data_IF_342939908564
#
_entry.id   IF_342939908564
#
_cell.length_a   1.000
_cell.length_b   1.000
_cell.length_c   1.000
_cell.angle_alpha   90.00
_cell.angle_beta   90.00
_cell.angle_gamma   90.00
#
_symmetry.space_group_name_H-M   'P 1'
#
loop_
_entity.id
_entity.type
_entity.pdbx_description
1 polymer ?
#
# COMPACT_ATOMS: atom_id res chain seq x y z
N UNK A 1 -5.83 25.12 -14.36
CA UNK A 1 -6.67 24.46 -13.84
C UNK A 1 -6.12 23.04 -13.63
N UNK A 2 -5.08 22.47 -13.34
CA UNK A 2 -4.33 21.28 -13.28
C UNK A 2 -3.96 20.68 -12.33
N UNK A 3 -3.14 22.18 -11.48
CA UNK A 3 -2.30 21.57 -10.08
C UNK A 3 -3.71 21.36 -8.97
N UNK A 4 -5.01 21.54 -8.94
CA UNK A 4 -5.79 20.50 -7.88
C UNK A 4 -5.87 19.61 -8.50
N UNK A 5 -6.39 18.54 -9.43
CA UNK A 5 -6.14 17.93 -9.78
C UNK A 5 -4.74 16.84 -9.84
N UNK A 6 -3.71 17.65 -9.51
CA UNK A 6 -2.52 16.24 -9.39
C UNK A 6 -2.69 16.16 -7.89
N UNK A 7 -2.59 17.45 -6.84
CA UNK A 7 -2.59 17.46 -5.39
C UNK A 7 -3.47 16.45 -5.15
N UNK A 8 -4.96 16.31 -5.52
CA UNK A 8 -5.87 15.26 -4.83
C UNK A 8 -5.61 14.40 -5.47
N UNK A 9 -4.74 13.63 -6.55
CA UNK A 9 -4.36 12.41 -6.79
C UNK A 9 -3.33 12.70 -5.99
N UNK A 10 -2.47 12.85 -5.70
CA UNK A 10 -1.54 12.58 -4.59
C UNK A 10 -1.59 12.48 -3.42
N UNK A 11 -2.48 13.00 -2.69
CA UNK A 11 -3.19 12.66 -1.22
C UNK A 11 -3.75 11.29 -1.78
N UNK A 12 -5.18 11.16 -2.88
CA UNK A 12 -5.63 10.11 -2.87
C UNK A 12 -4.30 8.61 -2.50
N UNK A 13 -3.53 8.80 -3.72
CA UNK A 13 -2.82 8.05 -3.46
C UNK A 13 -2.03 7.88 -2.34
N UNK A 14 -1.51 8.90 -1.44
CA UNK A 14 -0.74 8.15 -0.49
C UNK A 14 -1.96 7.94 1.06
N UNK A 15 -3.47 7.94 0.52
CA UNK A 15 -4.34 7.63 1.50
C UNK A 15 -4.78 5.52 0.99
N UNK A 16 -4.43 5.89 0.18
CA UNK A 16 -4.22 3.94 -0.41
C UNK A 16 -2.98 3.15 -0.15
N UNK A 17 -1.82 4.06 0.10
CA UNK A 17 -0.48 3.36 0.14
C UNK A 17 -1.18 3.42 2.14
N UNK A 18 -1.61 4.15 2.73
CA UNK A 18 -1.86 4.29 4.31
C UNK A 18 -2.71 3.01 4.42
N UNK A 19 -3.54 2.24 3.52
CA UNK A 19 -4.66 1.40 4.09
C UNK A 19 -4.11 0.44 3.44
N UNK A 20 -3.01 -0.08 2.72
CA UNK A 20 -1.75 -0.96 2.56
C UNK A 20 -1.36 -1.22 3.38
N UNK A 21 -0.44 -0.14 4.05
CA UNK A 21 0.30 -0.29 4.99
C UNK A 21 -0.80 -1.06 6.35
N UNK A 22 -2.07 -0.35 6.97
CA UNK A 22 -2.92 -0.68 7.71
C UNK A 22 -3.41 -2.15 7.50
N UNK A 23 -3.26 -3.01 6.69
CA UNK A 23 -3.29 -4.51 6.43
C UNK A 23 -2.93 -5.28 6.36
N UNK A 24 -1.07 -4.67 6.00
CA UNK A 24 -0.39 -5.52 6.84
C UNK A 24 0.00 -5.88 7.74
N UNK A 25 -0.27 -4.85 8.45
CA UNK A 25 -0.11 -4.74 10.35
C UNK A 25 -1.41 -5.52 10.69
N UNK A 26 -2.23 -5.39 10.36
CA UNK A 26 -3.17 -6.49 10.51
C UNK A 26 -2.84 -7.90 10.78
N UNK A 27 -3.08 -8.00 9.24
CA UNK A 27 -2.18 -9.50 8.61
C UNK A 27 -1.09 -10.09 9.74
N UNK A 28 -0.10 -9.10 10.30
CA UNK A 28 1.10 -9.70 11.07
C UNK A 28 -0.05 -9.94 12.12
N UNK A 29 -0.82 -8.96 12.78
CA UNK A 29 -1.47 -9.50 14.47
C UNK A 29 -1.78 -10.30 14.12
N UNK A 30 -3.00 -10.61 13.17
CA UNK A 30 -3.58 -12.50 12.67
C UNK A 30 -2.52 -13.36 12.96
N UNK A 31 -1.62 -13.25 12.03
CA UNK A 31 -0.51 -14.47 12.21
C UNK A 31 -0.13 -14.88 13.44
N UNK A 32 0.86 -13.72 14.24
CA UNK A 32 1.20 -13.61 15.38
C UNK A 32 0.52 -13.98 16.58
N UNK A 33 -0.83 -13.77 16.48
CA UNK A 33 -2.15 -13.92 17.39
C UNK A 33 -3.08 -15.30 17.72
N UNK A 34 -2.68 -16.17 16.06
CA UNK A 34 -3.94 -16.87 15.98
C UNK A 34 -3.23 -17.91 15.56
N UNK A 35 -2.02 -18.01 14.66
CA UNK A 35 -1.19 -18.66 14.13
C UNK A 35 -0.03 -19.49 14.46
N UNK A 36 1.14 -18.49 15.06
CA UNK A 36 2.53 -18.89 15.86
C UNK A 36 1.59 -19.11 17.08
N UNK A 37 2.65 -20.73 17.32
CA UNK A 37 1.99 -20.95 18.99
C UNK A 37 3.19 -21.01 20.06
N UNK A 38 4.39 -20.79 19.19
CA UNK A 38 5.80 -19.89 20.44
C UNK A 38 6.26 -19.10 20.24
N UNK A 39 6.83 -18.74 21.01
CA UNK A 39 7.25 -16.93 20.71
C UNK A 39 8.41 -16.78 19.23
N UNK A 40 8.99 -18.11 19.31
CA UNK A 40 9.93 -18.33 17.92
C UNK A 40 9.25 -17.97 17.17
N UNK A 41 8.09 -18.81 16.42
CA UNK A 41 7.51 -18.29 15.26
C UNK A 41 6.46 -17.37 15.25
N UNK A 42 6.52 -16.54 16.44
CA UNK A 42 6.10 -15.08 16.59
C UNK A 42 7.21 -14.41 15.73
N UNK A 43 8.28 -14.46 16.46
CA UNK A 43 9.51 -13.48 15.93
C UNK A 43 9.56 -13.86 14.48
N UNK A 44 9.30 -15.45 13.73
CA UNK A 44 9.58 -15.27 12.48
C UNK A 44 8.12 -14.80 11.94
N UNK A 45 7.25 -15.26 12.06
CA UNK A 45 6.15 -14.51 11.45
C UNK A 45 6.26 -13.15 11.39
N UNK A 46 6.42 -12.11 12.27
CA UNK A 46 6.44 -10.86 12.41
C UNK A 46 7.66 -10.66 11.14
N UNK A 47 9.18 -11.03 11.38
CA UNK A 47 9.89 -10.21 10.89
C UNK A 47 9.63 -10.66 9.28
N UNK A 48 9.14 -12.31 8.54
CA UNK A 48 8.89 -12.73 7.24
C UNK A 48 7.83 -11.94 6.95
N UNK A 49 6.68 -11.77 7.55
CA UNK A 49 5.45 -10.91 7.17
C UNK A 49 5.59 -9.02 6.87
N UNK A 50 6.74 -9.28 7.26
CA UNK A 50 6.87 -7.39 7.25
C UNK A 50 7.96 -7.85 6.07
N UNK A 51 9.05 -8.63 5.87
CA UNK A 51 9.62 -8.65 4.62
C UNK A 51 9.05 -9.07 3.59
N UNK A 52 7.93 -10.14 3.25
CA UNK A 52 7.42 -10.34 2.37
C UNK A 52 6.30 -8.88 1.73
N UNK A 53 6.02 -7.88 2.91
CA UNK A 53 5.30 -7.18 2.10
C UNK A 53 6.12 -5.87 1.75
N UNK A 54 7.38 -5.87 1.93
CA UNK A 54 8.14 -5.31 0.93
C UNK A 54 8.44 -5.47 -0.54
N UNK A 55 8.90 -7.32 -0.36
CA UNK A 55 8.98 -8.11 -1.62
C UNK A 55 7.64 -7.67 -2.59
N UNK A 56 6.62 -8.11 -1.72
CA UNK A 56 5.13 -8.45 -2.28
C UNK A 56 4.73 -6.91 -2.59
N UNK A 57 5.67 -5.92 -2.53
CA UNK A 57 5.07 -4.37 -2.66
C UNK A 57 4.49 -4.11 -3.66
N UNK A 58 2.56 -3.55 -3.89
CA UNK A 58 1.93 -3.12 -4.81
C UNK A 58 2.80 -2.29 -5.67
N UNK A 59 2.96 -2.53 -7.13
CA UNK A 59 3.75 -1.61 -8.10
C UNK A 59 3.01 -0.21 -8.07
N UNK A 60 3.40 0.91 -8.64
CA UNK A 60 2.41 2.16 -8.74
C UNK A 60 1.51 1.93 -9.93
N UNK A 61 1.37 1.13 -10.64
CA UNK A 61 0.70 0.86 -11.82
C UNK A 61 -0.72 0.38 -10.98
N UNK A 62 -0.54 -0.42 -9.72
CA UNK A 62 -1.72 -1.36 -9.29
C UNK A 62 -2.29 -0.58 -8.36
N UNK A 63 -1.66 0.43 -7.71
CA UNK A 63 -1.95 1.49 -6.79
C UNK A 63 -2.74 2.20 -7.80
N UNK A 64 -2.37 3.31 -8.80
CA UNK A 64 -2.44 4.16 -9.56
C UNK A 64 -4.27 3.87 -10.05
N UNK A 65 -4.07 2.05 -10.31
CA UNK A 65 -5.32 1.69 -10.86
C UNK A 65 -6.55 1.48 -9.66
N UNK A 66 -5.87 1.21 -8.39
CA UNK A 66 -6.89 1.21 -7.29
C UNK A 66 -7.05 2.61 -6.76
N UNK A 67 -6.50 3.61 -7.01
CA UNK A 67 -7.00 5.17 -7.04
C UNK A 67 -7.93 5.32 -7.72
N UNK A 68 -8.14 4.93 -9.21
CA UNK A 68 -8.72 5.41 -10.00
C UNK A 68 -10.23 4.71 -10.06
N UNK A 69 -10.14 3.56 -9.35
CA UNK A 69 -11.13 2.76 -9.16
C UNK A 69 -11.89 3.22 -7.71
N UNK A 70 -11.65 3.01 -6.60
CA UNK A 70 -11.94 3.90 -5.58
C UNK A 70 -11.86 5.29 -5.58
N UNK A 71 -11.67 5.94 -6.08
CA UNK A 71 -11.37 7.72 -6.09
C UNK A 71 -12.14 8.37 -7.15
N UNK A 72 -11.43 7.63 -8.47
CA UNK A 72 -12.09 8.28 -9.64
C UNK A 72 -11.51 9.44 -10.12
N UNK A 73 -10.26 9.07 -9.80
CA UNK A 73 -8.83 10.07 -9.87
C UNK A 73 -7.76 9.63 -10.92
N UNK A 74 -7.62 10.06 -12.18
CA UNK A 74 -6.94 9.83 -13.27
C UNK A 74 -5.67 10.42 -12.74
N UNK A 75 -4.49 9.51 -13.02
CA UNK A 75 -3.28 9.47 -12.74
C UNK A 75 -2.83 10.69 -13.57
N UNK A 76 -2.36 11.76 -13.37
CA UNK A 76 -1.42 12.72 -14.12
C UNK A 76 -1.22 12.58 -15.87
N UNK A 77 -1.59 12.52 -16.54
CA UNK A 77 -0.44 12.36 -17.78
C UNK A 77 0.54 12.12 -17.78
N UNK A 78 0.76 11.18 -18.69
CA UNK A 78 2.57 11.04 -18.45
C UNK A 78 3.68 11.80 -18.95
N UNK A 79 3.00 12.66 -19.85
CA UNK A 79 3.25 14.01 -20.59
C UNK A 79 4.03 15.14 -19.32
N UNK A 80 3.66 14.92 -18.19
CA UNK A 80 3.87 15.94 -17.26
C UNK A 80 5.55 15.55 -16.34
N UNK A 81 5.60 14.34 -16.50
CA UNK A 81 6.80 13.28 -15.57
C UNK A 81 8.14 13.50 -16.45
N UNK A 82 7.92 13.80 -17.76
CA UNK A 82 9.44 13.91 -18.24
C UNK A 82 9.75 15.78 -18.99
N UNK A 83 9.87 16.93 -18.14
CA UNK A 83 10.07 18.10 -18.52
C UNK A 83 10.38 18.13 -17.39
#
# INVERSE_FOLDING_TARGET
MTENTDNKYALYRKKVWAIYALMVVVLIIILVTIVAQDDEEKLFYSLMTVAASYVLRPSDRVISKAVLRIFGASPPAESDLNK
#
